data_IF_707380447710
#
_entry.id   IF_707380447710
#
_cell.length_a   1.000
_cell.length_b   1.000
_cell.length_c   1.000
_cell.angle_alpha   90.00
_cell.angle_beta   90.00
_cell.angle_gamma   90.00
#
_symmetry.space_group_name_H-M   'P 1'
#
loop_
_entity.id
_entity.type
_entity.pdbx_description
1 polymer ?
#
# COMPACT_ATOMS: atom_id res chain seq x y z
N UNK A 1 20.74 -8.74 0.78
CA UNK A 1 19.56 -7.94 1.27
C UNK A 1 19.35 -7.07 0.32
N UNK A 2 18.04 -6.82 -0.85
CA UNK A 2 18.24 -6.24 -1.97
C UNK A 2 17.74 -4.60 -1.67
N UNK A 3 18.44 -3.60 -1.83
CA UNK A 3 17.79 -1.86 -1.53
C UNK A 3 17.29 -1.98 -2.78
N UNK A 4 15.84 -1.67 -2.59
CA UNK A 4 14.82 -1.17 -3.75
C UNK A 4 14.66 0.17 -3.36
N UNK A 5 15.34 1.16 -4.03
CA UNK A 5 15.08 2.59 -4.12
C UNK A 5 13.88 2.68 -4.67
N UNK A 6 12.34 2.71 -4.17
CA UNK A 6 11.39 3.02 -4.09
C UNK A 6 10.58 4.37 -4.03
N UNK A 7 10.22 4.74 -5.59
CA UNK A 7 8.85 6.32 -5.76
C UNK A 7 7.61 6.16 -5.01
N UNK A 8 7.27 6.79 -4.20
CA UNK A 8 5.86 6.51 -4.07
C UNK A 8 5.22 7.47 -4.80
N UNK A 9 3.80 7.09 -5.50
CA UNK A 9 2.88 8.13 -6.21
C UNK A 9 1.52 8.01 -5.30
N UNK A 10 1.21 9.03 -4.46
CA UNK A 10 0.42 9.40 -3.76
C UNK A 10 -0.89 9.64 -4.42
N UNK A 11 -2.28 9.49 -3.83
CA UNK A 11 -3.33 9.13 -3.79
C UNK A 11 -3.91 10.89 -4.25
N UNK A 12 -3.27 11.92 -4.12
CA UNK A 12 -3.17 13.34 -4.50
C UNK A 12 -3.47 13.46 -5.96
N UNK A 13 -2.94 12.37 -6.72
CA UNK A 13 -2.43 12.30 -7.71
C UNK A 13 -3.52 11.09 -8.67
N UNK A 14 -4.13 10.38 -8.51
CA UNK A 14 -4.97 9.59 -8.37
C UNK A 14 -6.26 8.88 -7.91
N UNK A 15 -6.27 9.36 -7.24
CA UNK A 15 -7.51 9.30 -6.20
C UNK A 15 -8.25 10.46 -5.75
N UNK A 16 -9.60 10.69 -4.98
CA UNK A 16 -10.61 11.85 -4.52
C UNK A 16 -9.74 12.14 -3.83
N UNK A 17 -8.92 13.21 -3.35
CA UNK A 17 -8.28 14.32 -2.38
C UNK A 17 -8.77 15.48 -2.38
N UNK A 18 -8.00 16.30 -1.64
CA UNK A 18 -7.83 17.71 -1.55
C UNK A 18 -7.84 18.55 -2.90
N UNK A 19 -7.34 18.10 -3.78
CA UNK A 19 -7.04 18.27 -5.44
C UNK A 19 -7.70 17.72 -6.55
N UNK A 20 -9.10 16.56 -6.28
CA UNK A 20 -9.65 16.02 -7.18
C UNK A 20 -10.78 15.88 -6.62
N UNK A 21 -12.41 16.18 -6.87
CA UNK A 21 -13.30 15.90 -6.65
C UNK A 21 -13.55 14.48 -6.85
N UNK A 22 -14.24 13.53 -6.35
CA UNK A 22 -14.94 12.53 -6.47
C UNK A 22 -15.29 12.33 -8.59
N UNK A 23 -16.26 13.27 -8.76
CA UNK A 23 -16.38 13.82 -9.83
C UNK A 23 -15.72 13.57 -10.95
N UNK A 24 -14.83 14.06 -10.71
CA UNK A 24 -13.78 14.37 -10.95
C UNK A 24 -12.67 13.34 -11.49
N UNK A 25 -12.48 12.83 -10.70
CA UNK A 25 -12.24 11.50 -10.59
C UNK A 25 -12.37 10.20 -11.41
N UNK A 26 -13.86 10.53 -11.40
CA UNK A 26 -14.95 8.73 -12.15
C UNK A 26 -15.34 9.94 -13.41
N UNK A 27 -15.23 10.88 -13.90
CA UNK A 27 -15.23 11.61 -15.28
C UNK A 27 -13.64 12.18 -16.33
N UNK A 28 -12.31 11.27 -15.51
CA UNK A 28 -11.21 11.83 -16.19
C UNK A 28 -10.96 10.77 -16.76
N UNK A 29 -10.65 11.47 -18.33
CA UNK A 29 -10.27 9.94 -19.31
C UNK A 29 -9.10 10.33 -19.29
N UNK A 30 -8.46 9.68 -20.12
CA UNK A 30 -6.06 9.25 -20.38
C UNK A 30 -5.61 10.65 -20.10
N UNK A 31 -5.92 11.34 -21.24
CA UNK A 31 -5.59 12.98 -20.62
C UNK A 31 -5.42 13.27 -19.91
N UNK A 32 -6.76 13.87 -18.82
CA UNK A 32 -6.84 14.44 -18.01
C UNK A 32 -5.61 13.56 -16.84
N UNK A 33 -5.83 12.45 -16.68
CA UNK A 33 -4.29 11.33 -15.79
C UNK A 33 -3.42 11.25 -15.86
N UNK A 34 -3.34 11.64 -17.62
CA UNK A 34 -1.73 12.39 -17.82
C UNK A 34 -1.28 12.96 -17.34
N UNK A 35 -1.86 14.69 -17.66
CA UNK A 35 -1.87 15.66 -17.16
C UNK A 35 -1.74 15.76 -15.45
N UNK A 36 -2.73 15.27 -14.82
CA UNK A 36 -2.36 15.24 -13.25
C UNK A 36 -1.42 14.51 -12.70
N UNK A 37 -0.35 13.63 -13.67
CA UNK A 37 0.65 13.24 -13.65
C UNK A 37 1.91 14.16 -13.66
N UNK A 38 1.67 14.88 -14.89
CA UNK A 38 2.65 15.58 -15.42
C UNK A 38 2.38 17.46 -14.87
N UNK A 39 1.60 17.37 -14.21
CA UNK A 39 1.47 18.67 -13.61
C UNK A 39 2.19 19.13 -11.86
N UNK A 40 2.23 18.01 -11.42
CA UNK A 40 2.96 18.04 -10.30
C UNK A 40 3.96 18.91 -9.89
N UNK A 41 3.70 20.06 -9.02
CA UNK A 41 5.02 21.11 -9.07
C UNK A 41 6.23 20.43 -8.52
N UNK A 42 6.70 19.57 -8.31
CA UNK A 42 7.69 19.71 -7.36
C UNK A 42 8.34 18.43 -7.69
N UNK A 43 8.21 17.47 -8.50
CA UNK A 43 8.61 16.25 -8.58
C UNK A 43 9.79 15.36 -9.42
N UNK A 44 9.42 16.10 -10.98
CA UNK A 44 9.44 15.59 -12.27
C UNK A 44 10.43 15.53 -12.76
N UNK A 45 11.54 16.37 -12.73
CA UNK A 45 12.93 16.12 -12.55
C UNK A 45 13.57 15.00 -12.23
N UNK A 46 12.73 13.92 -11.30
CA UNK A 46 13.00 12.72 -10.45
C UNK A 46 11.95 11.56 -11.07
N UNK A 47 11.21 11.71 -12.30
CA UNK A 47 10.42 10.85 -12.52
C UNK A 47 10.48 10.92 -14.32
N UNK A 48 12.01 10.32 -14.29
CA UNK A 48 11.86 9.57 -16.25
C UNK A 48 10.59 8.65 -16.33
N UNK A 49 10.18 8.91 -16.91
CA UNK A 49 9.05 7.63 -17.41
C UNK A 49 9.51 6.25 -18.01
N UNK A 50 11.12 6.13 -17.87
CA UNK A 50 12.03 5.55 -18.27
C UNK A 50 12.54 4.77 -17.02
N UNK A 51 11.85 5.40 -15.80
CA UNK A 51 12.47 4.62 -14.72
C UNK A 51 11.83 2.78 -14.74
N UNK A 52 12.87 2.40 -14.38
CA UNK A 52 13.08 0.92 -13.49
C UNK A 52 13.10 0.70 -12.59
N UNK A 53 12.65 1.28 -11.48
CA UNK A 53 12.33 1.68 -9.98
C UNK A 53 11.12 1.19 -9.69
N UNK A 54 11.35 0.76 -8.30
CA UNK A 54 9.79 0.67 -7.73
C UNK A 54 9.22 1.75 -7.97
N UNK A 55 7.55 1.32 -8.42
CA UNK A 55 6.68 2.67 -8.13
C UNK A 55 5.09 2.00 -7.44
N UNK A 56 5.14 2.86 -6.15
CA UNK A 56 3.57 2.59 -5.45
C UNK A 56 2.49 2.97 -5.82
N UNK A 57 1.79 2.83 -6.24
CA UNK A 57 0.32 3.19 -6.78
C UNK A 57 -0.50 3.54 -5.72
N UNK A 58 -0.30 4.88 -5.02
CA UNK A 58 -1.62 4.75 -3.86
C UNK A 58 -2.76 5.65 -4.84
N UNK A 59 -4.34 4.91 -5.16
CA UNK A 59 -4.95 5.33 -5.99
C UNK A 59 -6.29 4.90 -4.59
N UNK A 60 -6.55 5.80 -3.42
CA UNK A 60 -7.26 5.58 -2.68
C UNK A 60 -8.29 6.60 -2.75
N UNK A 61 -9.38 6.87 -1.43
CA UNK A 61 -10.62 7.77 -1.71
C UNK A 61 -11.04 7.66 -2.72
N UNK A 62 -12.52 6.65 -2.80
CA UNK A 62 -13.94 6.82 -3.93
C UNK A 62 -13.14 5.27 -4.32
N UNK A 63 -12.41 5.55 -5.32
CA UNK A 63 -12.28 4.69 -6.03
C UNK A 63 -11.26 3.04 -5.62
N UNK A 64 -10.67 2.80 -4.34
CA UNK A 64 -10.07 1.78 -4.23
C UNK A 64 -11.01 0.26 -3.72
N UNK A 65 -10.28 -0.40 -4.53
CA UNK A 65 -11.18 -1.65 -4.36
C UNK A 65 -11.72 -2.66 -3.33
N UNK A 66 -11.26 -2.03 -2.26
CA UNK A 66 -11.48 -2.04 -0.44
C UNK A 66 -13.00 -1.62 -0.26
N UNK A 67 -13.36 -0.86 -1.13
CA UNK A 67 -14.98 -0.14 -0.78
C UNK A 67 -16.07 -0.04 -1.94
N UNK A 68 -15.62 -1.34 -2.55
CA UNK A 68 -16.46 -1.45 -3.90
C UNK A 68 -17.57 -1.90 -3.74
N UNK A 69 -17.66 -3.34 -2.91
CA UNK A 69 -19.02 -3.86 -1.59
C UNK A 69 -19.54 -2.64 -1.27
N UNK A 70 -19.25 -1.28 -1.67
CA UNK A 70 -20.27 -0.36 -0.73
C UNK A 70 -21.51 0.62 -1.83
N UNK A 71 -21.21 0.12 -2.83
CA UNK A 71 -21.58 1.00 -4.04
C UNK A 71 -22.38 0.73 -4.89
N UNK A 72 -23.12 1.06 -5.29
CA UNK A 72 -24.63 0.33 -5.63
C UNK A 72 -23.96 0.54 -7.17
N UNK A 73 -25.01 -0.60 -7.89
CA UNK A 73 -24.46 -1.37 -9.09
C UNK A 73 -23.78 -0.27 -10.37
N UNK A 74 -24.55 0.80 -10.61
CA UNK A 74 -24.25 1.91 -12.18
C UNK A 74 -23.03 2.61 -11.76
N UNK A 75 -22.89 3.01 -9.94
CA UNK A 75 -21.61 3.78 -9.33
C UNK A 75 -20.62 2.48 -9.56
N UNK A 76 -20.40 1.48 -8.95
CA UNK A 76 -19.48 0.10 -9.04
C UNK A 76 -18.68 0.06 -9.78
N UNK A 77 -19.69 0.19 -11.34
CA UNK A 77 -19.26 -0.09 -12.60
C UNK A 77 -18.54 0.90 -13.03
N UNK A 78 -18.34 2.68 -12.50
CA UNK A 78 -18.11 3.57 -12.77
C UNK A 78 -16.56 3.90 -12.42
N UNK A 79 -16.80 3.36 -10.91
CA UNK A 79 -15.82 3.33 -10.15
C UNK A 79 -14.66 2.49 -10.20
N UNK A 80 -15.12 1.12 -11.02
CA UNK A 80 -14.07 0.38 -11.62
C UNK A 80 -13.31 0.35 -12.50
N UNK A 81 -14.20 1.05 -13.84
CA UNK A 81 -13.23 1.60 -14.71
C UNK A 81 -12.48 2.66 -14.91
N UNK A 82 -12.66 3.96 -13.81
CA UNK A 82 -12.22 4.73 -13.64
C UNK A 82 -10.41 4.23 -12.75
N UNK A 83 -10.72 3.75 -12.10
CA UNK A 83 -9.51 2.52 -10.98
C UNK A 83 -8.86 2.14 -12.04
N UNK A 84 -9.56 1.72 -12.93
CA UNK A 84 -8.56 0.56 -14.43
C UNK A 84 -8.04 1.25 -15.04
N UNK A 85 -8.40 2.33 -15.80
CA UNK A 85 -7.85 3.78 -16.85
C UNK A 85 -6.90 3.95 -16.07
N UNK A 86 -6.74 4.10 -14.63
CA UNK A 86 -5.86 5.06 -14.24
C UNK A 86 -4.40 4.11 -13.64
N UNK A 87 -4.68 2.70 -13.57
CA UNK A 87 -3.39 1.64 -13.68
C UNK A 87 -2.95 1.61 -15.29
N UNK A 88 -4.20 1.62 -16.49
CA UNK A 88 -3.61 1.39 -17.89
C UNK A 88 -2.77 2.66 -17.78
N UNK A 89 -3.03 4.17 -17.81
CA UNK A 89 -2.73 4.93 -17.91
C UNK A 89 -0.77 4.88 -17.29
N UNK A 90 -1.02 4.11 -15.82
CA UNK A 90 0.64 4.36 -15.41
C UNK A 90 1.10 3.21 -15.71
N UNK A 91 0.55 2.49 -15.93
CA UNK A 91 1.28 1.20 -16.91
C UNK A 91 1.95 1.71 -18.69
N UNK A 92 1.33 1.94 -18.64
CA UNK A 92 1.93 3.18 -20.13
C UNK A 92 2.77 4.22 -20.37
N UNK A 93 2.27 4.83 -19.06
CA UNK A 93 3.63 6.17 -18.75
C UNK A 93 4.91 5.31 -18.40
N UNK A 94 4.75 4.58 -17.85
CA UNK A 94 5.81 3.91 -16.82
C UNK A 94 5.80 2.31 -16.96
N UNK A 95 6.48 1.92 -18.42
CA UNK A 95 6.78 0.74 -18.55
C UNK A 95 7.13 -0.26 -18.16
N UNK A 96 9.12 0.31 -18.08
CA UNK A 96 9.79 -0.22 -17.50
C UNK A 96 10.20 -0.14 -15.79
N UNK A 97 9.05 0.19 -15.27
CA UNK A 97 8.70 0.77 -13.60
C UNK A 97 8.01 -0.57 -13.16
N UNK A 98 8.72 -0.97 -12.12
CA UNK A 98 7.82 -2.46 -11.06
C UNK A 98 6.64 -1.72 -10.41
N UNK A 99 5.75 -1.59 -10.79
CA UNK A 99 4.29 -1.06 -10.36
C UNK A 99 3.79 -1.99 -9.44
N UNK A 100 3.41 -1.34 -7.90
CA UNK A 100 2.92 -1.87 -6.74
C UNK A 100 1.45 -0.75 -6.67
N UNK A 101 0.82 -1.56 -6.45
CA UNK A 101 -0.67 -1.56 -5.70
C UNK A 101 -0.92 -1.19 -4.22
N UNK A 102 -1.14 -0.33 -3.82
CA UNK A 102 -1.08 0.21 -1.99
C UNK A 102 -2.66 -0.31 -1.95
N UNK A 103 -2.64 -0.70 -0.38
CA UNK A 103 -3.82 -0.55 0.48
C UNK A 103 -4.82 -2.49 0.36
N UNK A 104 -3.70 -3.11 -0.30
CA UNK A 104 -4.41 -4.42 -0.44
C UNK A 104 -3.57 -5.59 0.48
N UNK A 105 -4.52 -6.26 1.07
CA UNK A 105 -5.76 -5.87 2.26
C UNK A 105 -4.94 -4.88 3.03
N UNK A 106 -5.93 -4.01 4.36
CA UNK A 106 -5.51 -3.45 5.15
C UNK A 106 -6.60 -3.14 6.37
N UNK A 107 -5.68 -3.91 7.12
CA UNK A 107 -6.99 -3.61 8.70
C UNK A 107 -7.52 -2.22 8.72
N UNK A 108 -8.74 -2.55 9.14
CA UNK A 108 -9.65 -1.51 9.32
C UNK A 108 -9.75 -0.66 10.70
N UNK A 109 -9.79 0.30 11.70
CA UNK A 109 -9.89 1.05 12.27
C UNK A 109 -10.51 -0.16 13.86
N UNK A 110 -11.08 -0.48 13.96
CA UNK A 110 -11.20 -2.09 14.47
C UNK A 110 -10.50 -3.50 14.21
N UNK A 111 -9.09 -3.18 13.88
CA UNK A 111 -8.47 -4.06 13.45
C UNK A 111 -8.88 -5.39 12.58
N UNK A 112 -9.88 -5.50 11.53
CA UNK A 112 -10.19 -6.60 10.43
C UNK A 112 -10.69 -6.41 9.32
N UNK A 113 -10.16 -7.19 8.50
CA UNK A 113 -10.72 -6.75 7.07
C UNK A 113 -11.85 -7.73 6.98
N UNK A 114 -12.88 -7.17 5.98
CA UNK A 114 -13.96 -7.84 6.30
C UNK A 114 -13.82 -9.11 4.67
N UNK A 115 -14.68 -9.73 4.54
CA UNK A 115 -15.02 -10.81 3.60
C UNK A 115 -15.20 -10.45 2.67
N UNK A 116 -16.10 -9.13 2.52
CA UNK A 116 -17.40 -8.39 1.87
C UNK A 116 -15.54 -7.39 1.50
N UNK A 117 -14.45 -7.01 1.58
CA UNK A 117 -13.34 -6.61 0.98
C UNK A 117 -12.14 -7.46 0.40
N UNK A 118 -12.40 -8.56 0.88
CA UNK A 118 -11.61 -9.38 0.12
C UNK A 118 -12.39 -10.21 -1.16
N UNK A 119 -13.95 -9.87 -1.24
CA UNK A 119 -14.60 -10.30 -2.80
C UNK A 119 -14.31 -9.18 -3.74
N UNK A 120 -14.18 -7.75 -3.08
CA UNK A 120 -13.92 -7.06 -3.82
C UNK A 120 -12.49 -7.03 -4.67
N UNK A 121 -11.82 -7.63 -4.10
CA UNK A 121 -10.53 -7.81 -4.38
C UNK A 121 -10.52 -9.04 -5.13
N UNK A 122 -11.22 -9.84 -5.35
CA UNK A 122 -11.33 -11.17 -6.54
C UNK A 122 -12.09 -10.64 -7.20
N UNK A 123 -13.46 -9.94 -7.29
CA UNK A 123 -13.96 -8.77 -8.50
C UNK A 123 -12.66 -8.62 -9.13
N UNK A 124 -11.74 -7.30 -8.53
CA UNK A 124 -10.39 -7.02 -8.94
C UNK A 124 -9.51 -7.62 -9.85
N UNK A 125 -9.31 -9.17 -9.63
CA UNK A 125 -8.90 -10.26 -9.90
C UNK A 125 -9.18 -10.37 -11.21
N UNK A 126 -10.62 -10.84 -11.12
CA UNK A 126 -11.58 -11.09 -12.73
C UNK A 126 -11.84 -10.22 -13.36
N UNK A 127 -11.63 -8.84 -13.19
CA UNK A 127 -11.72 -7.92 -13.89
C UNK A 127 -9.93 -8.01 -14.79
N UNK A 128 -9.31 -8.51 -14.15
CA UNK A 128 -7.74 -7.99 -15.01
C UNK A 128 -7.47 -6.93 -14.12
N UNK A 129 -7.55 -6.06 -13.09
CA UNK A 129 -7.14 -4.84 -12.42
C UNK A 129 -5.49 -5.37 -11.98
N UNK A 130 -5.19 -6.77 -11.48
CA UNK A 130 -4.14 -7.08 -11.07
C UNK A 130 -3.48 -7.44 -12.52
N UNK A 131 -3.77 -7.56 -13.55
CA UNK A 131 -2.68 -7.93 -14.69
C UNK A 131 -1.68 -6.64 -14.77
N UNK A 132 -2.25 -5.60 -14.45
CA UNK A 132 -1.54 -4.01 -14.76
C UNK A 132 -0.51 -3.30 -13.71
N UNK A 133 -0.37 -4.08 -12.57
CA UNK A 133 0.72 -3.79 -12.03
C UNK A 133 1.53 -5.42 -11.18
N UNK A 134 3.10 -5.14 -10.86
CA UNK A 134 3.87 -6.31 -10.23
C UNK A 134 3.59 -6.96 -9.15
N UNK A 135 2.99 -6.53 -8.52
CA UNK A 135 2.42 -6.31 -6.97
C UNK A 135 1.34 -5.79 -5.90
N UNK A 136 1.22 -6.59 -5.03
CA UNK A 136 0.03 -5.81 -3.94
C UNK A 136 1.38 -5.31 -2.86
N UNK A 137 0.53 -4.29 -2.18
CA UNK A 137 1.37 -3.93 -0.79
C UNK A 137 0.04 -3.55 0.11
N UNK A 138 -0.13 -4.49 0.91
CA UNK A 138 -0.58 -3.99 2.26
C UNK A 138 -0.43 -3.59 2.94
N UNK A 139 -1.07 -2.49 3.83
CA UNK A 139 -1.03 -1.47 4.45
C UNK A 139 -1.14 -2.38 6.21
N UNK A 140 0.54 -2.63 6.95
CA UNK A 140 0.50 -2.96 8.23
C UNK A 140 0.88 -2.09 9.13
N UNK A 141 0.56 -0.77 9.47
CA UNK A 141 0.48 -0.02 10.10
C UNK A 141 0.39 -0.50 11.77
N UNK A 142 1.06 -0.02 12.72
CA UNK A 142 0.59 -0.79 14.13
C UNK A 142 -0.61 0.59 13.98
N UNK A 143 -1.90 -0.17 14.67
CA UNK A 143 -3.20 0.62 14.71
C UNK A 143 -3.52 1.10 16.25
N UNK A 144 -2.30 0.08 16.98
CA UNK A 144 -3.23 0.23 18.72
C UNK A 144 -1.71 0.45 19.76
N UNK A 145 -1.56 1.49 20.12
CA UNK A 145 -0.43 1.33 21.37
C UNK A 145 -0.90 1.03 22.85
N UNK A 146 0.22 0.54 23.27
CA UNK A 146 0.05 -0.12 25.03
C UNK A 146 -1.31 0.02 25.80
N UNK A 147 -2.04 1.00 25.51
CA UNK A 147 -2.97 1.59 26.49
C UNK A 147 -4.44 1.23 25.80
N UNK A 148 -4.55 1.10 24.22
CA UNK A 148 -5.37 0.73 23.56
C UNK A 148 -6.27 -0.47 23.72
N UNK A 149 -7.44 -0.57 23.50
CA UNK A 149 -8.02 -1.88 24.09
C UNK A 149 -7.57 -3.19 23.09
N UNK A 150 -7.33 -2.69 21.76
CA UNK A 150 -7.20 -3.67 20.94
C UNK A 150 -5.34 -3.98 20.60
N UNK A 151 -4.79 -3.78 21.57
CA UNK A 151 -3.19 -3.17 21.48
C UNK A 151 -2.73 -5.01 21.23
N UNK A 152 -2.97 -5.57 22.04
CA UNK A 152 -2.72 -7.29 22.23
C UNK A 152 -3.07 -8.21 20.68
N UNK A 153 -4.34 -8.11 20.10
CA UNK A 153 -5.02 -8.57 18.88
C UNK A 153 -3.78 -7.86 17.80
N UNK A 154 -2.90 -6.82 17.94
CA UNK A 154 -2.46 -5.81 16.63
C UNK A 154 -1.98 -6.61 15.99
N UNK A 155 -0.87 -7.30 16.78
CA UNK A 155 0.33 -8.41 15.90
C UNK A 155 -0.66 -9.36 15.16
N UNK A 156 -1.89 -9.63 15.12
CA UNK A 156 -2.64 -11.12 14.90
C UNK A 156 -3.34 -10.69 13.76
N UNK A 157 -3.79 -9.44 13.78
CA UNK A 157 -4.71 -8.78 12.95
C UNK A 157 -3.93 -8.11 11.81
N UNK A 158 -2.44 -8.44 12.06
CA UNK A 158 -1.41 -7.25 10.87
C UNK A 158 -1.14 -8.59 10.00
N UNK A 159 -0.90 -10.03 10.93
CA UNK A 159 -0.41 -11.17 10.16
C UNK A 159 -1.62 -11.86 9.16
N UNK A 160 -2.75 -11.77 10.13
CA UNK A 160 -3.82 -12.24 9.19
C UNK A 160 -4.00 -11.27 7.91
N UNK A 161 -3.95 -9.98 8.13
CA UNK A 161 -3.72 -9.29 6.77
C UNK A 161 -2.73 -9.45 5.81
N UNK A 162 -1.78 -9.89 6.28
CA UNK A 162 -0.55 -10.06 5.52
C UNK A 162 -0.81 -11.37 4.66
N UNK A 163 -1.29 -12.60 5.40
CA UNK A 163 -1.56 -14.27 4.45
C UNK A 163 -2.98 -13.91 3.66
N UNK A 164 -3.87 -12.56 4.03
CA UNK A 164 -5.12 -12.59 2.99
C UNK A 164 -4.65 -11.81 2.15
N UNK A 165 -3.46 -11.20 1.68
CA UNK A 165 -2.85 -10.50 0.38
C UNK A 165 -2.26 -11.74 -0.23
N UNK A 166 -1.77 -13.07 0.44
CA UNK A 166 -1.44 -13.96 -0.47
C UNK A 166 -2.73 -14.39 -1.39
N UNK A 167 -3.93 -14.25 -0.89
CA UNK A 167 -5.06 -14.74 -1.71
C UNK A 167 -5.29 -14.09 -2.76
N UNK A 168 -4.51 -13.06 -3.13
CA UNK A 168 -4.68 -12.21 -3.88
C UNK A 168 -4.07 -12.42 -5.74
N UNK A 169 -4.85 -12.92 -5.99
CA UNK A 169 -4.21 -13.98 -7.97
C UNK A 169 -4.24 -12.72 -9.07
N UNK A 170 -3.78 -12.63 -10.33
CA UNK A 170 -4.03 -11.77 -11.47
C UNK A 170 -5.22 -12.18 -12.33
N UNK A 171 -5.95 -12.27 -13.03
CA UNK A 171 -7.08 -13.05 -14.14
C UNK A 171 -6.35 -14.24 -14.07
N UNK A 172 -5.27 -15.18 -14.45
CA UNK A 172 -4.78 -16.15 -14.46
C UNK A 172 -4.50 -17.35 -13.46
N UNK A 173 -5.21 -16.43 -12.68
CA UNK A 173 -4.91 -16.93 -10.75
C UNK A 173 -3.68 -17.40 -10.30
N UNK A 174 -2.38 -16.88 -11.02
CA UNK A 174 -1.26 -16.25 -10.63
C UNK A 174 -0.99 -15.57 -8.96
N UNK A 175 -0.54 -16.16 -8.14
CA UNK A 175 -0.56 -15.57 -6.68
C UNK A 175 0.48 -13.71 -7.27
N UNK A 176 -0.28 -12.83 -6.43
CA UNK A 176 0.68 -11.54 -6.67
C UNK A 176 1.37 -11.68 -5.74
N UNK A 177 2.66 -10.64 -6.30
CA UNK A 177 3.88 -10.80 -5.56
C UNK A 177 3.72 -9.53 -4.17
N UNK A 178 3.59 -9.72 -2.68
CA UNK A 178 3.38 -8.91 -1.61
C UNK A 178 4.60 -8.17 -1.15
N UNK A 179 4.51 -6.43 -0.77
CA UNK A 179 5.31 -5.28 -0.66
C UNK A 179 4.86 -5.07 0.83
N UNK A 180 4.13 -6.00 2.02
CA UNK A 180 4.31 -4.96 3.50
C UNK A 180 4.69 -3.92 3.51
N UNK A 181 3.75 -2.58 3.59
CA UNK A 181 4.17 -1.53 4.30
C UNK A 181 4.00 -1.14 5.72
N UNK A 182 5.26 -1.14 6.35
CA UNK A 182 4.96 -0.48 8.07
C UNK A 182 4.92 0.95 7.95
N UNK A 183 4.78 1.03 9.15
CA UNK A 183 5.03 2.56 9.54
C UNK A 183 6.37 2.69 11.21
N UNK A 184 7.01 3.64 11.16
CA UNK A 184 7.67 3.81 12.65
C UNK A 184 6.71 4.38 13.83
N UNK A 185 5.78 4.65 13.28
CA UNK A 185 4.47 4.95 14.09
C UNK A 185 3.01 4.61 14.14
N UNK A 186 2.37 4.65 15.56
CA UNK A 186 1.03 4.01 15.04
C UNK A 186 0.27 4.93 14.32
N UNK A 187 -0.72 4.08 13.45
CA UNK A 187 -1.14 4.92 12.37
C UNK A 187 -2.63 4.76 12.48
N UNK A 188 -3.53 5.32 14.13
CA UNK A 188 -4.81 5.31 13.66
C UNK A 188 -5.52 6.29 14.26
N UNK A 189 -6.30 7.09 13.87
CA UNK A 189 -6.89 8.47 14.63
C UNK A 189 -7.74 8.09 15.64
N UNK A 190 -7.99 7.14 16.15
CA UNK A 190 -8.78 6.78 16.97
C UNK A 190 -8.32 6.39 18.17
N UNK A 191 -6.85 6.06 17.98
CA UNK A 191 -5.75 5.44 18.80
C UNK A 191 -5.54 6.80 20.27
N UNK A 192 -5.07 6.32 20.96
CA UNK A 192 -4.47 6.98 22.37
C UNK A 192 -2.93 7.70 21.94
N UNK A 193 -2.80 6.36 21.06
CA UNK A 193 -0.92 6.82 20.64
C UNK A 193 -0.96 6.84 19.28
N UNK A 194 -2.10 7.96 18.62
CA UNK A 194 -1.84 8.26 17.28
C UNK A 194 -1.01 9.05 16.71
N UNK A 195 0.04 8.40 16.14
CA UNK A 195 1.42 9.22 15.33
C UNK A 195 2.45 9.23 16.57
N UNK A 196 2.40 8.38 17.60
CA UNK A 196 3.44 7.92 18.59
C UNK A 196 4.09 6.83 18.25
N UNK A 197 5.65 6.90 18.20
CA UNK A 197 6.35 5.39 17.90
C UNK A 197 6.35 4.73 18.16
N UNK A 198 6.38 3.32 16.86
CA UNK A 198 6.03 1.86 18.13
C UNK A 198 6.95 1.88 18.78
N UNK A 199 6.60 0.81 19.31
CA UNK A 199 7.33 0.25 20.36
C UNK A 199 8.69 -0.35 19.66
N UNK A 200 9.76 -1.22 19.89
CA UNK A 200 10.90 -1.50 19.37
C UNK A 200 10.83 -3.36 19.16
N UNK A 201 9.76 -3.88 20.29
CA UNK A 201 9.21 -5.06 20.18
C UNK A 201 8.44 -5.30 19.07
N UNK A 202 7.66 -4.33 19.08
CA UNK A 202 6.20 -4.80 17.70
C UNK A 202 7.00 -4.81 16.33
N UNK A 203 8.12 -3.71 16.31
CA UNK A 203 8.40 -3.86 15.00
C UNK A 203 9.27 -4.83 14.53
N UNK A 204 9.55 -5.30 16.04
CA UNK A 204 10.44 -6.67 15.94
C UNK A 204 9.33 -7.83 15.45
N UNK A 205 8.47 -8.39 16.13
CA UNK A 205 7.36 -8.87 16.09
C UNK A 205 7.31 -8.61 14.48
N UNK A 206 6.61 -7.26 14.07
CA UNK A 206 6.12 -7.23 12.52
C UNK A 206 7.08 -7.96 11.58
N UNK A 207 8.86 -7.52 11.92
CA UNK A 207 9.60 -8.34 10.79
C UNK A 207 9.88 -9.99 11.31
N UNK A 208 9.41 -10.58 12.30
CA UNK A 208 9.14 -12.02 12.43
C UNK A 208 8.46 -12.51 11.78
N UNK A 209 7.15 -12.17 11.71
CA UNK A 209 5.80 -12.75 10.74
C UNK A 209 6.56 -12.56 9.26
N UNK A 210 7.03 -11.55 9.00
CA UNK A 210 7.06 -11.43 7.90
C UNK A 210 8.15 -12.34 7.10
N UNK A 211 9.36 -12.94 7.90
CA UNK A 211 9.98 -13.80 7.92
C UNK A 211 9.76 -15.27 7.57
N UNK A 212 8.46 -15.50 8.31
CA UNK A 212 7.66 -17.11 8.00
C UNK A 212 7.36 -16.98 6.76
N UNK A 213 7.24 -16.08 5.93
CA UNK A 213 6.75 -16.49 4.63
C UNK A 213 8.07 -15.78 3.33
N UNK A 214 8.75 -16.56 3.23
CA UNK A 214 9.80 -15.99 2.31
C UNK A 214 9.51 -15.85 0.55
N UNK A 215 8.73 -16.94 0.49
CA UNK A 215 8.31 -17.20 -0.92
C UNK A 215 7.10 -16.22 -1.43
N UNK A 216 6.91 -15.58 -0.71
CA UNK A 216 5.34 -14.57 -0.62
C UNK A 216 6.03 -13.31 -0.72
N UNK A 217 6.57 -12.86 0.26
CA UNK A 217 6.92 -11.46 0.06
C UNK A 217 8.39 -11.28 -0.24
N UNK A 218 8.46 -10.25 -1.29
CA UNK A 218 9.57 -10.11 -2.54
C UNK A 218 9.70 -8.66 -1.86
N UNK A 219 9.75 -7.84 -0.83
CA UNK A 219 10.11 -6.73 -0.31
C UNK A 219 9.35 -5.91 0.64
N UNK A 220 10.10 -5.62 1.83
CA UNK A 220 9.27 -4.85 3.20
C UNK A 220 9.61 -3.20 2.70
N UNK A 221 8.50 -2.61 2.85
CA UNK A 221 8.23 -0.65 2.78
C UNK A 221 8.37 -0.29 3.63
N UNK A 222 9.00 0.54 4.26
CA UNK A 222 8.83 1.63 5.89
C UNK A 222 8.68 2.77 5.37
N UNK A 223 7.19 3.53 5.61
CA UNK A 223 7.18 4.74 5.53
C UNK A 223 6.91 5.37 6.59
N UNK A 224 7.41 6.73 6.02
CA UNK A 224 7.41 7.82 7.71
C UNK A 224 6.93 8.99 7.12
N UNK A 225 6.23 10.26 7.96
CA UNK A 225 5.30 11.28 7.04
C UNK A 225 6.50 12.04 7.71
N UNK A 226 6.37 13.11 6.44
CA UNK A 226 7.53 14.06 5.97
C UNK A 226 7.12 15.38 6.85
N UNK A 227 6.75 15.28 7.95
CA UNK A 227 6.60 16.22 8.75
C UNK A 227 7.11 16.45 10.23
N UNK A 228 8.04 14.56 10.34
CA UNK A 228 9.02 14.44 11.37
C UNK A 228 10.24 14.67 11.50
N UNK A 229 10.67 15.48 12.46
CA UNK A 229 11.82 14.87 12.95
C UNK A 229 12.36 14.08 13.64
N UNK A 230 11.65 12.71 13.07
CA UNK A 230 11.58 11.76 13.94
C UNK A 230 13.20 10.90 13.37
N UNK A 231 14.21 10.86 13.82
CA UNK A 231 15.47 9.79 13.41
C UNK A 231 15.17 9.05 13.20
N UNK A 232 14.53 8.07 12.17
CA UNK A 232 14.34 6.99 11.98
C UNK A 232 15.49 6.09 11.72
N UNK A 233 16.79 7.03 11.34
CA UNK A 233 17.97 5.89 11.52
C UNK A 233 18.45 5.35 12.72
N UNK A 234 18.14 5.87 14.01
CA UNK A 234 18.84 5.84 15.40
C UNK A 234 17.62 4.17 15.47
N UNK A 235 16.69 4.43 15.15
CA UNK A 235 15.22 3.63 15.43
C UNK A 235 15.79 2.39 14.96
N UNK A 236 15.67 2.54 13.65
CA UNK A 236 15.99 1.52 12.30
C UNK A 236 17.28 0.63 12.75
N UNK A 237 18.43 1.51 13.34
CA UNK A 237 19.77 0.71 13.67
C UNK A 237 19.49 -0.20 14.97
N UNK A 238 18.96 0.34 15.73
CA UNK A 238 18.33 -0.77 17.50
C UNK A 238 17.38 -1.65 16.32
N UNK A 239 16.69 -1.33 15.83
CA UNK A 239 15.82 -2.97 14.96
C UNK A 239 16.72 -3.51 14.53
N UNK A 240 17.30 -3.55 13.56
CA UNK A 240 17.82 -4.49 12.63
C UNK A 240 19.24 -4.88 13.60
N UNK A 241 19.87 -4.40 13.89
CA UNK A 241 21.08 -4.87 15.14
C UNK A 241 20.21 -6.25 16.02
N UNK A 242 18.76 -6.03 16.24
CA UNK A 242 18.01 -6.87 17.19
C UNK A 242 17.70 -8.22 16.58
N UNK A 243 17.23 -7.97 14.83
CA UNK A 243 16.79 -8.64 14.50
C UNK A 243 17.44 -9.55 13.54
N UNK A 244 19.05 -9.52 14.05
CA UNK A 244 19.99 -10.38 13.22
C UNK A 244 19.96 -9.99 11.64
N UNK A 245 19.43 -9.10 11.55
CA UNK A 245 19.66 -8.45 9.71
C UNK A 245 20.70 -8.01 9.21
N UNK A 246 21.86 -8.33 10.00
CA UNK A 246 23.11 -8.40 9.64
C UNK A 246 23.53 -8.60 7.81
N UNK A 247 23.68 -7.67 7.16
CA UNK A 247 24.40 -8.08 6.24
C UNK A 247 25.88 -8.64 6.48
N UNK A 248 25.96 -9.35 6.71
CA UNK A 248 27.44 -10.67 6.83
C UNK A 248 26.97 -11.28 5.67
N UNK A 249 26.98 -10.75 4.39
CA UNK A 249 27.52 -11.84 3.25
C UNK A 249 28.63 -11.82 2.85
N UNK A 250 29.68 -12.46 3.49
CA UNK A 250 30.80 -12.84 2.71
C UNK A 250 30.37 -13.09 1.32
#
# INVERSE_FOLDING_TARGET
GVRLDGIALSSQRFGASVYLSFDEVLGGDADFIRNTLYTAPQEIERFTLLTNKLVVLNIEHGLHPRRWYTYEEPLRGAVLEAYRLRLEVARQEMPNAKLIAYGFPTPNGKGTDTDAQMESFREASELGIFDLVDGVMPSLHMRFGPQDPLYEESLQVLEDALVRSFEITNSRGESMPVFPLFSFRVNNGQSLHNTEAVQVSDTLNQLKFVQKYPDRVHGIVFWSPSTTDFDVTGHFRNVLKMADFTAEGE
#
